data_IF_045507469598
#
_entry.id   IF_045507469598
#
_cell.length_a   1.000
_cell.length_b   1.000
_cell.length_c   1.000
_cell.angle_alpha   90.00
_cell.angle_beta   90.00
_cell.angle_gamma   90.00
#
_symmetry.space_group_name_H-M   'P 1'
#
loop_
_entity.id
_entity.type
_entity.pdbx_description
1 polymer ?
#
# COMPACT_ATOMS: atom_id res chain seq x y z
N UNK A 1 13.44 -0.58 5.26
CA UNK A 1 12.40 -1.21 4.69
C UNK A 1 12.53 -3.29 4.83
N UNK A 2 13.90 -3.84 4.76
CA UNK A 2 13.73 -5.26 5.13
C UNK A 2 12.71 -5.65 6.36
N UNK A 3 13.17 -4.98 7.72
CA UNK A 3 12.78 -5.27 8.79
C UNK A 3 11.69 -5.80 9.29
N UNK A 4 11.01 -5.05 8.15
CA UNK A 4 9.01 -5.22 8.82
C UNK A 4 8.38 -6.20 8.16
N UNK A 5 9.33 -7.14 7.24
CA UNK A 5 8.88 -8.30 6.43
C UNK A 5 9.76 -9.30 7.18
N UNK A 6 9.23 -11.01 7.42
CA UNK A 6 9.65 -12.12 7.57
C UNK A 6 11.23 -12.11 7.28
N UNK A 7 12.07 -13.15 7.79
CA UNK A 7 13.15 -13.47 7.50
C UNK A 7 13.84 -14.32 6.38
N UNK A 8 12.32 -15.04 6.28
CA UNK A 8 12.21 -16.39 5.16
C UNK A 8 12.43 -15.92 3.61
N UNK A 9 12.94 -16.06 2.66
CA UNK A 9 12.62 -15.95 1.32
C UNK A 9 11.92 -16.11 0.74
N UNK A 10 10.82 -16.86 1.78
CA UNK A 10 9.13 -17.65 0.94
C UNK A 10 8.20 -17.47 1.88
N UNK A 11 8.42 -16.55 3.02
CA UNK A 11 7.53 -15.90 4.20
C UNK A 11 6.51 -15.25 3.60
N UNK A 12 7.35 -14.23 2.97
CA UNK A 12 6.21 -12.93 2.38
C UNK A 12 5.70 -13.23 0.86
N UNK A 13 4.65 -12.47 0.96
CA UNK A 13 3.60 -12.73 -0.42
C UNK A 13 3.09 -11.00 -0.80
N UNK A 14 3.15 -10.13 -2.17
CA UNK A 14 2.21 -9.08 -2.38
C UNK A 14 1.84 -9.55 -3.74
N UNK A 15 0.55 -8.83 -3.85
CA UNK A 15 -0.05 -8.63 -5.02
C UNK A 15 -0.09 -7.07 -4.87
N UNK A 16 0.48 -6.09 -5.92
CA UNK A 16 1.09 -4.67 -6.24
C UNK A 16 -0.31 -4.02 -6.85
N UNK A 17 -0.10 -3.10 -6.42
CA UNK A 17 -1.03 -2.03 -7.62
C UNK A 17 -0.50 -2.15 -9.29
N UNK A 18 0.14 -2.61 -9.40
CA UNK A 18 0.38 -2.80 -11.05
C UNK A 18 0.00 -4.45 -11.33
N UNK A 19 -0.78 -4.73 -10.71
CA UNK A 19 -1.49 -6.29 -11.00
C UNK A 19 -0.37 -7.04 -11.08
N UNK A 20 0.75 -6.87 -10.56
CA UNK A 20 1.54 -8.06 -10.24
C UNK A 20 1.98 -8.92 -8.97
N UNK A 21 1.91 -10.22 -8.86
CA UNK A 21 2.66 -11.10 -7.41
C UNK A 21 4.11 -10.77 -7.47
N UNK A 22 4.31 -10.53 -6.11
CA UNK A 22 5.75 -10.90 -5.16
C UNK A 22 6.03 -11.24 -4.79
N UNK A 23 6.96 -12.48 -4.93
CA UNK A 23 7.55 -13.75 -4.37
C UNK A 23 8.88 -13.57 -3.11
N UNK A 24 8.76 -13.53 -1.62
CA UNK A 24 9.25 -12.85 -1.09
C UNK A 24 9.79 -11.09 -1.04
N UNK A 25 11.21 -11.20 -0.25
CA UNK A 25 11.30 -9.72 -0.07
C UNK A 25 12.02 -9.30 -0.68
N UNK A 26 13.30 -10.15 -1.67
CA UNK A 26 13.69 -9.81 -2.65
C UNK A 26 13.18 -9.30 -3.92
N UNK A 27 12.55 -9.90 -4.05
CA UNK A 27 11.58 -9.37 -5.81
C UNK A 27 10.75 -8.15 -5.29
N UNK A 28 9.85 -7.88 -4.40
CA UNK A 28 9.88 -6.55 -3.28
C UNK A 28 10.92 -5.62 -3.54
N UNK A 29 12.04 -6.03 -3.16
CA UNK A 29 13.27 -4.69 -2.93
C UNK A 29 13.43 -4.46 -4.23
N UNK A 30 13.52 -5.34 -5.45
CA UNK A 30 13.88 -4.77 -6.91
C UNK A 30 12.30 -4.02 -7.53
N UNK A 31 11.43 -4.25 -7.27
CA UNK A 31 10.24 -3.13 -7.59
C UNK A 31 10.51 -1.50 -6.80
N UNK A 32 11.11 -2.11 -5.59
CA UNK A 32 11.18 -0.39 -4.77
C UNK A 32 12.62 0.24 -5.16
N UNK A 33 13.39 -0.33 -5.29
CA UNK A 33 14.43 -0.23 -6.32
C UNK A 33 14.45 0.87 -7.61
N UNK A 34 13.41 0.03 -8.42
CA UNK A 34 12.97 0.61 -9.64
C UNK A 34 12.06 1.81 -9.36
N UNK A 35 11.22 1.88 -8.45
CA UNK A 35 10.38 3.27 -8.41
C UNK A 35 11.18 4.23 -7.55
N UNK A 36 12.45 4.14 -6.46
CA UNK A 36 13.84 4.98 -6.50
C UNK A 36 13.98 6.23 -7.58
N UNK A 37 14.06 5.67 -8.44
CA UNK A 37 14.50 6.57 -9.35
C UNK A 37 13.49 7.83 -9.85
N UNK A 38 12.36 7.59 -9.39
CA UNK A 38 11.62 9.03 -9.15
C UNK A 38 12.33 10.27 -8.79
N UNK A 39 12.64 11.69 -9.58
CA UNK A 39 12.70 12.71 -9.17
C UNK A 39 11.72 13.59 -8.57
N UNK A 40 10.53 13.02 -8.26
CA UNK A 40 9.61 14.19 -7.59
C UNK A 40 8.96 12.62 -6.74
N UNK A 41 9.14 12.62 -5.63
CA UNK A 41 8.77 11.96 -4.09
C UNK A 41 7.28 12.97 -3.47
N UNK A 42 6.21 12.09 -4.12
CA UNK A 42 4.87 12.02 -2.93
C UNK A 42 5.09 11.10 -1.97
N UNK A 43 4.74 12.10 -0.82
CA UNK A 43 4.13 10.59 0.72
C UNK A 43 2.99 10.16 0.27
N UNK A 44 2.36 8.98 0.03
CA UNK A 44 1.55 7.94 0.61
C UNK A 44 0.58 8.72 1.18
N UNK A 45 -0.64 9.25 0.59
CA UNK A 45 -1.63 9.35 2.18
C UNK A 45 -2.66 7.79 2.14
N UNK A 46 -2.44 7.11 3.59
CA UNK A 46 -2.83 5.89 3.74
C UNK A 46 -3.92 6.32 5.50
N UNK A 47 -5.30 6.01 5.33
CA UNK A 47 -5.88 5.32 6.13
C UNK A 47 -6.44 4.03 6.55
N UNK A 48 -5.94 4.07 7.81
CA UNK A 48 -6.55 2.39 8.70
C UNK A 48 -7.97 2.49 8.38
N UNK A 49 -8.51 1.80 7.69
CA UNK A 49 -10.03 1.90 8.13
C UNK A 49 -10.24 0.64 9.20
N UNK A 50 -9.63 -0.27 8.90
CA UNK A 50 -9.87 -1.38 10.00
C UNK A 50 -8.37 -1.91 10.33
N UNK A 51 -7.88 -2.12 11.73
CA UNK A 51 -7.26 -3.06 12.37
C UNK A 51 -8.11 -4.47 13.29
N UNK A 52 -7.90 -4.91 13.12
CA UNK A 52 -8.15 -6.91 14.02
C UNK A 52 -6.63 -7.31 13.93
N UNK A 53 -6.61 -7.80 15.73
CA UNK A 53 -5.64 -8.60 16.43
C UNK A 53 -6.46 -9.70 17.40
N UNK A 54 -5.78 -10.69 16.76
CA UNK A 54 -6.59 -12.09 17.08
C UNK A 54 -5.70 -13.17 17.20
N UNK A 55 -4.58 -13.45 18.66
CA UNK A 55 -3.64 -14.15 18.75
C UNK A 55 -2.21 -13.40 18.11
N UNK A 56 -1.65 -14.67 17.58
CA UNK A 56 -0.15 -14.15 16.61
C UNK A 56 -0.53 -13.82 15.16
N UNK A 57 -1.97 -13.37 14.94
CA UNK A 57 -2.21 -12.51 13.99
C UNK A 57 -2.69 -11.80 13.81
N UNK A 58 -2.66 -10.70 12.87
CA UNK A 58 -3.73 -9.36 13.13
C UNK A 58 -3.74 -8.91 11.21
N UNK A 59 -4.84 -8.33 10.74
CA UNK A 59 -5.07 -7.67 9.78
C UNK A 59 -5.07 -6.20 9.47
N UNK A 60 -4.67 -5.58 8.78
CA UNK A 60 -4.83 -3.92 8.63
C UNK A 60 -5.19 -3.83 6.73
N UNK A 61 -7.16 -3.50 6.79
CA UNK A 61 -7.22 -2.71 5.56
C UNK A 61 -7.44 -1.25 5.67
N UNK A 62 -6.40 -0.29 4.47
CA UNK A 62 -6.19 0.59 4.36
C UNK A 62 -6.96 1.05 3.50
N UNK A 63 -7.29 2.58 2.99
CA UNK A 63 -7.48 3.15 1.90
C UNK A 63 -6.32 4.37 1.69
N UNK A 64 -5.79 4.70 0.40
CA UNK A 64 -5.21 5.49 0.28
C UNK A 64 -5.39 6.33 -0.84
N UNK A 65 -3.96 7.51 -1.02
CA UNK A 65 -3.42 7.80 -2.37
C UNK A 65 -2.62 8.09 -2.59
N UNK A 66 -1.81 7.21 -3.46
CA UNK A 66 -0.55 7.50 -4.31
C UNK A 66 -0.51 8.50 -4.82
N UNK A 67 0.42 9.80 -4.91
CA UNK A 67 0.69 10.79 -5.73
C UNK A 67 1.37 10.27 -6.96
N UNK A 68 1.00 10.89 -8.21
CA UNK A 68 1.83 10.50 -9.67
C UNK A 68 3.48 10.93 -9.23
N UNK A 69 4.01 10.10 -9.93
CA UNK A 69 5.22 9.98 -9.93
C UNK A 69 5.81 9.77 -11.27
N UNK A 70 6.92 10.61 -11.09
CA UNK A 70 7.82 10.44 -13.01
C UNK A 70 8.94 9.64 -12.83
N UNK A 71 8.61 8.34 -12.96
CA UNK A 71 9.81 7.37 -13.23
C UNK A 71 10.34 6.94 -14.53
N UNK A 72 11.97 7.34 -14.02
CA UNK A 72 12.95 7.27 -15.23
C UNK A 72 13.10 5.60 -15.25
N UNK A 73 14.16 5.47 -16.59
CA UNK A 73 14.90 4.07 -16.65
C UNK A 73 16.00 4.10 -16.38
N UNK A 74 16.47 3.28 -16.62
CA UNK A 74 18.44 2.85 -15.27
C UNK A 74 19.45 4.58 -16.62
N UNK A 75 19.35 5.13 -17.64
CA UNK A 75 19.70 6.03 -18.24
C UNK A 75 19.14 7.22 -18.37
N UNK A 76 18.00 7.37 -17.06
CA UNK A 76 17.54 8.88 -16.73
C UNK A 76 16.15 8.94 -17.75
N UNK A 77 16.15 8.50 -18.81
CA UNK A 77 14.93 8.90 -19.51
C UNK A 77 13.87 8.46 -19.40
N UNK A 78 12.57 9.26 -19.64
CA UNK A 78 11.33 9.26 -19.25
C UNK A 78 11.09 7.55 -19.86
N UNK A 79 10.02 6.81 -19.41
CA UNK A 79 9.38 5.26 -19.27
C UNK A 79 8.52 5.46 -20.74
N UNK A 80 8.49 4.69 -21.34
CA UNK A 80 6.99 4.56 -22.57
C UNK A 80 5.82 4.84 -21.66
N UNK A 81 4.63 5.87 -22.44
CA UNK A 81 3.89 6.43 -22.11
C UNK A 81 2.94 5.45 -21.50
N UNK A 82 2.77 4.08 -21.83
CA UNK A 82 1.80 3.26 -21.09
C UNK A 82 2.13 3.01 -19.95
N UNK A 83 3.38 3.13 -19.40
CA UNK A 83 4.21 2.84 -18.07
C UNK A 83 4.36 4.40 -17.63
N UNK A 84 4.15 5.43 -18.05
CA UNK A 84 4.03 6.72 -17.01
C UNK A 84 2.87 6.75 -15.92
N UNK A 85 3.31 6.42 -14.57
CA UNK A 85 2.34 7.03 -13.99
C UNK A 85 1.79 8.37 -13.70
N UNK A 86 1.72 8.83 -14.26
CA UNK A 86 0.99 10.64 -13.74
C UNK A 86 -0.17 10.91 -13.69
N UNK A 87 -0.66 9.84 -12.86
CA UNK A 87 -2.11 10.47 -12.55
C UNK A 87 -1.84 9.79 -10.75
N UNK A 88 -2.51 10.17 -10.04
CA UNK A 88 -3.14 10.06 -9.15
C UNK A 88 -3.76 8.51 -8.79
N UNK A 89 -2.90 7.69 -8.25
CA UNK A 89 -3.39 6.40 -7.99
C UNK A 89 -4.11 6.09 -6.88
N UNK A 90 -5.78 6.38 -6.61
CA UNK A 90 -6.49 5.65 -5.39
C UNK A 90 -6.50 4.17 -4.83
N UNK A 91 -5.72 3.80 -3.98
CA UNK A 91 -5.43 2.13 -3.99
C UNK A 91 -6.60 2.10 -2.49
N UNK A 92 -7.10 0.55 -2.38
CA UNK A 92 -7.22 -0.28 -1.00
C UNK A 92 -6.23 -1.20 -0.82
N UNK A 93 -6.14 -1.27 0.38
CA UNK A 93 -4.89 -2.71 0.25
C UNK A 93 -5.45 -3.45 1.51
N UNK A 94 -4.89 -4.35 1.83
CA UNK A 94 -5.10 -5.64 3.05
C UNK A 94 -3.72 -6.44 3.12
N UNK A 95 -3.36 -6.01 4.36
CA UNK A 95 -1.83 -6.32 4.93
C UNK A 95 -2.38 -6.94 5.94
N UNK A 96 -1.88 -8.26 6.11
CA UNK A 96 -1.30 -9.57 7.29
C UNK A 96 -0.35 -10.14 7.53
N UNK A 97 -0.61 -9.63 9.35
CA UNK A 97 0.23 -9.47 9.82
C UNK A 97 0.77 -10.82 10.98
N UNK A 98 1.82 -11.61 11.12
CA UNK A 98 2.23 -12.27 12.44
C UNK A 98 3.11 -12.05 12.94
N UNK A 99 2.90 -12.53 14.17
CA UNK A 99 3.81 -12.16 15.55
C UNK A 99 4.84 -13.10 15.37
N UNK A 100 5.38 -13.26 14.53
CA UNK A 100 6.73 -14.05 13.93
C UNK A 100 7.43 -13.82 13.32
N UNK A 101 9.08 -13.60 12.93
CA UNK A 101 9.89 -12.45 12.18
C UNK A 101 10.69 -14.14 11.22
N UNK A 102 9.78 -15.21 10.94
CA UNK A 102 10.35 -16.21 10.35
C UNK A 102 11.36 -17.45 10.21
N UNK A 103 12.15 -16.46 11.99
CA UNK A 103 12.72 -17.51 12.43
C UNK A 103 12.30 -18.06 13.87
N UNK A 104 10.24 -17.61 13.84
CA UNK A 104 10.28 -17.71 15.37
C UNK A 104 10.21 -16.95 16.85
N UNK A 105 10.57 -15.81 16.52
CA UNK A 105 10.82 -15.07 17.58
C UNK A 105 9.35 -14.18 17.30
N UNK A 106 8.73 -13.70 18.31
CA UNK A 106 7.06 -13.07 18.28
C UNK A 106 7.88 -11.54 18.32
N UNK A 107 7.98 -11.35 17.01
CA UNK A 107 7.50 -9.87 16.67
C UNK A 107 6.61 -9.79 15.42
N UNK A 108 6.21 -9.22 15.40
CA UNK A 108 4.81 -8.37 14.33
C UNK A 108 5.84 -8.17 13.01
N UNK A 109 5.60 -9.04 11.84
CA UNK A 109 5.93 -8.91 10.71
C UNK A 109 5.21 -8.60 9.99
N UNK A 110 5.13 -8.21 8.60
CA UNK A 110 3.53 -7.86 7.18
C UNK A 110 4.39 -9.33 6.09
N UNK A 111 3.25 -10.11 6.57
CA UNK A 111 3.35 -11.91 5.74
C UNK A 111 2.82 -11.49 4.57
N UNK A 112 1.51 -11.27 4.62
CA UNK A 112 0.88 -10.50 3.16
C UNK A 112 0.73 -8.84 3.07
N UNK A 113 0.68 -8.93 1.56
CA UNK A 113 0.40 -7.41 1.28
C UNK A 113 0.01 -7.79 0.02
N UNK A 114 -2.00 -6.96 0.20
CA UNK A 114 -2.58 -7.13 -1.45
C UNK A 114 -2.74 -5.48 -1.41
N UNK A 115 -2.55 -4.93 -2.55
CA UNK A 115 -3.53 -3.64 -2.65
C UNK A 115 -3.87 -4.02 -4.54
N UNK A 116 -5.10 -2.94 -4.73
CA UNK A 116 -5.65 -3.09 -5.65
C UNK A 116 -6.34 -1.51 -5.82
N UNK A 117 -6.94 -0.61 -7.02
CA UNK A 117 -6.89 -0.11 -7.37
C UNK A 117 -8.35 0.10 -6.82
N UNK A 118 -8.81 1.14 -6.29
CA UNK A 118 -10.22 1.74 -6.24
C UNK A 118 -10.88 2.71 -6.77
N UNK A 119 -12.22 2.69 -6.99
CA UNK A 119 -12.89 4.16 -7.69
C UNK A 119 -12.33 5.12 -7.46
N UNK A 120 -12.65 6.42 -8.07
CA UNK A 120 -12.49 7.36 -8.18
C UNK A 120 -13.07 7.89 -6.72
N UNK A 121 -13.22 9.22 -6.46
CA UNK A 121 -13.26 9.81 -5.30
C UNK A 121 -15.18 9.85 -5.09
N UNK A 122 -15.61 10.48 -6.47
CA UNK A 122 -16.85 10.97 -6.60
C UNK A 122 -17.66 10.10 -7.60
N UNK A 123 -17.36 8.40 -7.73
CA UNK A 123 -17.89 7.73 -8.51
C UNK A 123 -18.77 7.19 -7.91
N UNK A 124 -20.10 7.00 -8.11
CA UNK A 124 -20.98 6.01 -8.00
C UNK A 124 -21.28 4.79 -8.29
N UNK A 125 -20.84 4.14 -7.28
CA UNK A 125 -21.25 2.16 -7.35
C UNK A 125 -22.44 1.80 -7.99
N UNK A 126 -22.62 1.27 -9.08
CA UNK A 126 -23.90 1.26 -9.65
C UNK A 126 -24.75 0.20 -8.90
N UNK A 127 -24.39 -0.22 -8.14
CA UNK A 127 -25.31 -0.95 -6.91
C UNK A 127 -25.79 -0.09 -5.67
N UNK A 128 -25.28 1.23 -5.65
CA UNK A 128 -25.59 2.29 -4.44
C UNK A 128 -26.07 3.41 -4.88
N UNK A 129 -25.82 4.63 -3.90
CA UNK A 129 -26.18 5.63 -4.14
C UNK A 129 -24.61 6.98 -3.79
N UNK A 130 -25.21 8.11 -4.01
CA UNK A 130 -24.14 9.26 -4.22
C UNK A 130 -23.42 9.12 -2.71
N UNK A 131 -24.16 8.74 -1.90
CA UNK A 131 -23.87 8.75 -0.38
C UNK A 131 -22.82 7.97 -0.11
N UNK A 132 -22.76 7.03 -0.85
CA UNK A 132 -21.52 5.68 -0.64
C UNK A 132 -20.33 5.68 -1.32
N UNK A 133 -20.41 7.01 -2.05
CA UNK A 133 -18.94 7.42 -2.56
C UNK A 133 -17.94 8.08 -2.11
N UNK A 134 -16.78 7.79 -1.84
CA UNK A 134 -15.56 8.15 -1.07
C UNK A 134 -15.47 9.41 -0.22
N UNK A 135 -15.95 10.08 -1.78
CA UNK A 135 -15.83 11.95 -1.33
C UNK A 135 -17.12 12.30 -0.14
N UNK A 136 -18.15 11.26 -0.35
CA UNK A 136 -19.29 11.33 0.86
C UNK A 136 -19.01 11.09 2.15
N UNK A 137 -18.28 9.76 2.18
CA UNK A 137 -18.02 9.44 3.56
C UNK A 137 -16.58 10.29 4.16
N UNK A 138 -16.04 10.49 3.10
CA UNK A 138 -14.50 10.86 3.21
C UNK A 138 -13.03 9.51 3.27
N UNK A 139 -11.89 9.65 3.17
CA UNK A 139 -11.00 9.26 2.64
C UNK A 139 -10.80 8.17 4.08
N UNK A 140 -10.48 6.64 3.82
CA UNK A 140 -10.41 5.63 5.07
C UNK A 140 -11.77 5.65 5.64
N UNK A 141 -12.90 6.67 6.28
CA UNK A 141 -14.23 6.34 6.56
C UNK A 141 -14.92 4.83 6.15
N UNK A 142 -15.40 4.42 7.24
CA UNK A 142 -16.82 3.25 6.84
C UNK A 142 -17.84 3.88 7.76
N UNK A 143 -19.19 3.18 7.16
CA UNK A 143 -20.15 3.41 7.66
C UNK A 143 -20.52 3.33 9.49
N UNK A 144 -19.32 2.88 10.05
CA UNK A 144 -19.12 1.89 11.18
C UNK A 144 -18.36 2.96 12.27
N UNK A 145 -17.18 3.74 11.41
CA UNK A 145 -15.79 3.65 12.52
C UNK A 145 -15.17 5.11 11.35
N UNK A 146 -14.38 5.93 11.61
CA UNK A 146 -13.55 6.65 11.23
C UNK A 146 -12.35 6.12 10.76
N UNK A 147 -11.88 6.55 9.98
CA UNK A 147 -10.09 6.05 9.26
C UNK A 147 -9.27 6.65 10.07
N UNK A 148 -8.11 6.27 10.48
CA UNK A 148 -6.97 6.83 10.93
C UNK A 148 -6.00 7.06 10.17
N UNK A 149 -5.87 8.26 10.11
CA UNK A 149 -4.31 9.20 9.17
C UNK A 149 -3.27 8.43 9.96
N UNK A 150 -2.33 7.56 8.93
CA UNK A 150 -1.18 7.44 9.58
C UNK A 150 0.10 8.42 8.87
N UNK A 151 0.04 8.94 10.16
CA UNK A 151 1.21 10.42 10.14
C UNK A 151 2.67 9.54 10.16
N UNK A 152 3.56 10.24 9.02
CA UNK A 152 4.76 9.86 8.57
C UNK A 152 5.95 11.19 9.31
N UNK A 153 5.39 12.06 9.52
CA UNK A 153 6.50 13.18 9.26
C UNK A 153 7.12 12.39 10.77
N UNK A 154 6.86 11.87 11.62
CA UNK A 154 7.90 11.77 12.96
C UNK A 154 9.24 10.91 11.90
N UNK A 155 8.96 10.02 11.15
CA UNK A 155 9.94 9.51 10.25
C UNK A 155 10.54 10.50 9.21
N UNK A 156 10.52 10.91 9.12
CA UNK A 156 11.74 12.56 7.92
C UNK A 156 12.68 12.29 8.52
N UNK A 157 13.12 12.44 10.00
CA UNK A 157 14.44 13.21 10.69
C UNK A 157 15.37 12.11 11.21
N UNK A 158 14.92 11.01 11.21
CA UNK A 158 15.89 9.42 10.97
C UNK A 158 16.59 9.20 9.95
#
# INVERSE_FOLDING_TARGET
MRTVFPAGERDFLMLNLNDHPYFGVDDLANLWSFYARTGRWGLCEDHVMRLEVSGDMAYVVSEGVFPAWEVRDDEGNPLPEDQILDRTAYYRSTEVYKRDDGEGRPEWKMWHFHCSTRPADDEVPAAKTEKDTAAARGLGNTPYSSGTRTDYSEYLEA
#
